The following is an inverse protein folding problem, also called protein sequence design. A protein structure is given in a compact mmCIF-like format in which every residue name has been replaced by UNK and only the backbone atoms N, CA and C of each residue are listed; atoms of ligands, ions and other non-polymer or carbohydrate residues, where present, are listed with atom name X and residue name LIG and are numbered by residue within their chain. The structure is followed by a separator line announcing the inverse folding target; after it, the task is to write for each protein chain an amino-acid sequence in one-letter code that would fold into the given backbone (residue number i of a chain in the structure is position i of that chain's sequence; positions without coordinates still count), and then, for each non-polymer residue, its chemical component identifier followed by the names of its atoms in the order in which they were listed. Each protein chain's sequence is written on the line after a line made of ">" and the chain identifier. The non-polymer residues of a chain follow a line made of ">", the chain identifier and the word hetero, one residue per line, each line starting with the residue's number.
data_IF_487441314724
#
_entry.id   IF_487441314724
#
_cell.length_a   1.000
_cell.length_b   1.000
_cell.length_c   1.000
_cell.angle_alpha   90.00
_cell.angle_beta   90.00
_cell.angle_gamma   90.00
#
_symmetry.space_group_name_H-M   'P 1'
#
loop_
_entity.id
_entity.type
_entity.pdbx_description
1 polymer ?
#
# COMPACT_ATOMS: atom_id res chain seq x y z
N UNK A 1 -10.45 -6.06 6.67
CA UNK A 1 -9.09 -6.59 6.46
C UNK A 1 -8.45 -5.92 7.11
N UNK A 2 -7.51 -6.37 8.53
CA UNK A 2 -6.97 -5.47 9.65
C UNK A 2 -5.64 -4.57 8.38
N UNK A 3 -6.22 -3.05 8.41
CA UNK A 3 -5.42 -2.24 8.01
C UNK A 3 -3.60 -1.98 8.24
N UNK A 4 -3.68 -2.49 9.83
CA UNK A 4 -2.08 -3.07 10.02
C UNK A 4 -1.48 -3.39 9.31
N UNK A 5 -2.17 -4.85 9.18
CA UNK A 5 -1.27 -5.63 7.90
C UNK A 5 -1.24 -5.24 6.65
N UNK A 6 -1.16 -3.68 6.25
CA UNK A 6 -0.61 -3.60 5.32
C UNK A 6 -0.34 -1.68 5.20
N UNK A 7 0.57 -1.60 6.39
CA UNK A 7 0.96 -0.40 7.10
C UNK A 7 2.47 -0.99 7.26
N UNK A 8 3.49 0.31 6.30
CA UNK A 8 4.86 0.27 7.18
C UNK A 8 5.50 1.42 7.46
N UNK A 9 6.48 1.92 7.94
CA UNK A 9 7.05 2.74 7.96
C UNK A 9 7.80 2.95 7.06
N UNK A 10 7.81 4.34 6.11
CA UNK A 10 8.77 4.93 4.68
C UNK A 10 10.18 4.20 5.03
N UNK A 11 10.61 4.37 6.46
CA UNK A 11 12.08 4.30 6.59
C UNK A 11 12.08 2.90 6.51
N UNK A 12 11.59 2.12 6.57
CA UNK A 12 11.78 1.26 6.86
C UNK A 12 12.11 0.29 5.92
N UNK A 13 13.22 -1.44 6.40
CA UNK A 13 13.84 -1.82 4.85
C UNK A 13 12.78 -2.42 3.65
N UNK A 14 13.21 -2.20 2.28
CA UNK A 14 12.61 -3.20 1.92
C UNK A 14 12.37 -4.87 1.91
N UNK A 15 13.66 -5.41 2.81
CA UNK A 15 13.28 -6.31 3.41
C UNK A 15 12.37 -6.93 4.21
N UNK A 16 11.78 -5.94 5.24
CA UNK A 16 10.98 -5.89 6.53
C UNK A 16 9.38 -5.87 5.05
N UNK A 17 9.62 -4.81 4.12
CA UNK A 17 8.77 -4.13 3.17
C UNK A 17 7.58 -6.18 2.63
N UNK A 18 9.04 -6.27 2.31
CA UNK A 18 8.93 -7.77 1.47
C UNK A 18 8.25 -8.73 2.73
N UNK A 19 9.05 -9.03 3.86
CA UNK A 19 8.29 -9.69 4.47
C UNK A 19 6.80 -9.42 4.68
N UNK A 20 6.60 -8.11 5.19
CA UNK A 20 4.77 -8.02 5.59
C UNK A 20 4.02 -8.21 4.14
N UNK A 21 4.69 -7.59 2.68
CA UNK A 21 4.18 -8.40 2.01
C UNK A 21 3.45 -9.62 1.65
N UNK A 22 4.62 -10.62 1.78
CA UNK A 22 4.19 -12.00 2.10
C UNK A 22 3.44 -12.16 3.23
N UNK A 23 3.58 -12.12 3.99
CA UNK A 23 2.35 -12.03 5.05
C UNK A 23 0.95 -11.72 5.01
N UNK A 24 0.88 -10.54 4.57
CA UNK A 24 -0.61 -10.05 3.89
C UNK A 24 -1.41 -10.71 2.79
N UNK A 25 0.00 -11.62 1.72
CA UNK A 25 -0.90 -12.27 0.63
C UNK A 25 -1.52 -11.50 -0.62
N UNK A 26 -1.15 -9.77 -0.71
CA UNK A 26 -2.07 -9.53 -1.55
C UNK A 26 -1.20 -8.30 -2.49
N UNK A 27 0.22 -8.66 -2.37
CA UNK A 27 1.20 -8.01 -3.45
C UNK A 27 1.12 -6.58 -2.85
N UNK A 28 0.93 -5.66 -2.05
CA UNK A 28 0.80 -4.06 -1.89
C UNK A 28 0.88 -4.56 -0.47
N UNK A 29 2.07 -3.07 -0.25
CA UNK A 29 2.37 -2.66 1.17
C UNK A 29 1.84 -0.90 1.55
N UNK A 30 1.32 -0.16 2.11
CA UNK A 30 1.15 1.48 1.80
C UNK A 30 2.74 1.82 2.79
N UNK A 31 3.09 3.09 2.61
CA UNK A 31 4.04 2.96 2.94
C UNK A 31 3.29 4.82 3.97
N UNK A 32 4.04 4.66 5.38
CA UNK A 32 3.66 5.93 6.08
C UNK A 32 4.99 6.61 6.37
N UNK A 33 4.60 8.36 6.06
CA UNK A 33 5.24 9.35 6.96
C UNK A 33 5.44 8.81 8.21
N UNK A 34 6.41 9.58 9.28
CA UNK A 34 6.47 9.41 10.98
C UNK A 34 4.94 10.15 11.16
N UNK A 35 4.38 10.93 10.74
CA UNK A 35 3.07 11.76 11.02
C UNK A 35 1.79 10.53 10.81
N UNK A 36 2.18 10.21 10.40
CA UNK A 36 1.36 8.49 9.77
C UNK A 36 0.59 9.18 8.42
N UNK A 37 0.69 10.27 7.92
CA UNK A 37 -0.05 9.99 6.73
C UNK A 37 0.82 9.47 5.65
N UNK A 38 -0.04 8.58 4.63
CA UNK A 38 0.20 7.66 3.84
C UNK A 38 1.00 8.16 2.79
N UNK A 39 2.21 8.20 2.36
CA UNK A 39 3.37 9.00 1.67
C UNK A 39 3.05 7.60 0.19
N UNK A 40 3.03 6.75 0.24
CA UNK A 40 2.88 5.97 -1.26
C UNK A 40 2.44 4.34 -0.78
N UNK A 41 2.52 3.95 -1.76
CA UNK A 41 2.25 2.31 -2.11
C UNK A 41 3.57 1.91 -2.71
N UNK A 42 3.89 0.43 -2.71
CA UNK A 42 4.93 -0.47 -2.90
C UNK A 42 4.61 -1.47 -3.59
N UNK A 43 4.14 -2.25 -4.33
CA UNK A 43 4.28 -3.75 -5.03
C UNK A 43 5.41 -4.49 -4.96
N UNK A 44 4.81 -6.06 -4.92
CA UNK A 44 5.90 -6.63 -5.27
C UNK A 44 6.87 -6.19 -6.82
N UNK A 45 6.10 -5.60 -7.57
CA UNK A 45 6.80 -5.22 -9.21
C UNK A 45 7.76 -4.00 -8.98
N UNK A 46 7.26 -3.14 -7.62
CA UNK A 46 8.34 -1.86 -7.77
C UNK A 46 9.00 -2.19 -7.22
N UNK A 47 9.00 -3.03 -6.39
CA UNK A 47 10.38 -3.35 -5.38
C UNK A 47 11.30 -4.81 -6.00
N UNK A 48 10.72 -4.94 -7.25
CA UNK A 48 11.39 -5.88 -7.95
C UNK A 48 12.23 -4.76 -8.98
N UNK A 49 11.42 -4.20 -9.38
CA UNK A 49 12.43 -3.03 -10.42
C UNK A 49 13.15 -1.99 -10.07
N UNK A 50 13.17 -1.68 -8.33
CA UNK A 50 14.39 -0.96 -7.64
C UNK A 50 15.19 -2.10 -7.17
N UNK A 51 15.05 -3.15 -7.19
CA UNK A 51 16.23 -4.35 -7.16
C UNK A 51 16.79 -4.08 -8.20
N UNK A 52 16.48 -4.37 -9.44
CA UNK A 52 17.30 -4.47 -10.21
C UNK A 52 17.92 -3.42 -10.95
N UNK A 53 17.30 -1.71 -10.37
CA UNK A 53 18.08 -0.35 -10.79
C UNK A 53 18.94 -0.31 -9.68
N UNK A 54 19.76 -1.21 -8.52
CA UNK A 54 20.78 -0.85 -7.82
C UNK A 54 20.31 -0.80 -6.28
N UNK A 55 19.41 -0.57 -5.83
CA UNK A 55 18.94 -0.73 -4.33
C UNK A 55 18.69 -2.14 -4.04
N UNK A 56 18.96 -2.08 -2.76
CA UNK A 56 19.26 -3.69 -1.74
C UNK A 56 18.03 -3.87 -0.85
N UNK A 57 17.94 -5.56 -0.03
CA UNK A 57 16.94 -5.80 1.03
C UNK A 57 17.29 -4.29 1.51
N UNK A 58 18.46 -3.81 2.38
CA UNK A 58 18.58 -3.06 2.79
C UNK A 58 18.43 -1.39 2.77
N UNK A 59 18.33 -1.35 1.88
CA UNK A 59 17.76 -0.07 1.30
C UNK A 59 16.21 0.37 2.27
N UNK A 60 16.31 2.10 2.20
CA UNK A 60 14.76 2.46 2.90
C UNK A 60 13.86 1.87 1.47
N UNK A 61 12.57 2.24 2.31
CA UNK A 61 11.53 1.65 1.06
C UNK A 61 11.12 2.97 0.49
N UNK A 62 11.34 4.03 1.18
CA UNK A 62 11.05 5.13 0.44
C UNK A 62 11.70 5.35 -0.70
N UNK A 63 12.59 4.67 -1.37
CA UNK A 63 12.99 5.00 -2.65
C UNK A 63 12.48 4.13 -3.91
N UNK A 64 11.35 3.07 -3.20
CA UNK A 64 10.40 2.35 -4.02
C UNK A 64 9.22 2.57 -4.30
N UNK A 65 8.86 3.72 -3.42
CA UNK A 65 7.22 3.53 -3.39
C UNK A 65 6.78 4.54 -4.41
N UNK A 66 5.71 4.34 -4.55
CA UNK A 66 4.68 4.38 -6.12
C UNK A 66 3.69 5.91 -5.07
N UNK A 67 3.86 7.34 -5.35
CA UNK A 67 2.70 8.60 -4.74
C UNK A 67 2.09 8.41 -5.78
N UNK A 68 1.68 7.77 -7.06
CA UNK A 68 0.47 7.98 -7.92
C UNK A 68 -0.08 6.72 -7.60
N UNK A 69 -1.51 6.74 -6.57
CA UNK A 69 -2.09 5.80 -5.91
C UNK A 69 -3.31 5.72 -6.42
N UNK A 70 -4.35 4.64 -6.79
CA UNK A 70 -5.63 4.84 -6.38
C UNK A 70 -5.96 4.59 -5.21
N UNK A 71 -7.07 5.66 -4.44
CA UNK A 71 -7.27 5.69 -3.15
C UNK A 71 -8.95 6.15 -3.20
N UNK A 72 -9.43 6.54 -1.85
CA UNK A 72 -10.62 6.85 -1.84
C UNK A 72 -10.73 7.29 -0.33
N UNK A 73 -11.83 8.81 -0.40
CA UNK A 73 -12.15 8.94 0.82
C UNK A 73 -12.81 8.38 1.89
N UNK A 74 -13.32 8.39 2.46
CA UNK A 74 -13.89 8.14 4.02
C UNK A 74 -15.11 8.16 3.76
N UNK A 75 -16.36 7.50 3.68
CA UNK A 75 -17.53 7.74 2.91
C UNK A 75 -18.04 7.35 1.94
N UNK A 76 -17.44 7.28 0.84
CA UNK A 76 -16.95 6.45 -0.68
C UNK A 76 -18.00 5.23 -0.92
N UNK A 77 -18.97 5.71 -1.53
CA UNK A 77 -20.10 4.36 -1.68
C UNK A 77 -19.48 3.12 -2.07
N UNK A 78 -20.02 1.61 -1.32
CA UNK A 78 -19.74 0.39 -2.26
C UNK A 78 -19.79 0.58 -3.23
N UNK A 79 -21.04 0.83 -4.32
CA UNK A 79 -21.04 1.18 -5.89
C UNK A 79 -19.51 1.64 -6.35
N UNK A 80 -19.17 3.09 -6.24
CA UNK A 80 -18.23 3.18 -6.47
C UNK A 80 -16.54 2.25 -6.31
N UNK A 81 -16.79 1.67 -5.27
CA UNK A 81 -15.92 0.49 -4.81
C UNK A 81 -15.52 -0.48 -5.22
N UNK A 82 -17.29 -1.29 -6.08
CA UNK A 82 -17.22 -2.20 -6.76
C UNK A 82 -16.77 -1.84 -8.44
N UNK A 83 -17.26 -0.93 -8.64
CA UNK A 83 -16.65 -0.39 -10.34
C UNK A 83 -15.34 -0.35 -10.35
N UNK A 84 -14.46 -0.16 -9.11
CA UNK A 84 -13.16 -0.10 -9.34
C UNK A 84 -12.41 -1.23 -9.26
N UNK A 85 -12.87 -2.14 -7.78
CA UNK A 85 -12.41 -3.21 -8.13
C UNK A 85 -12.66 -4.15 -9.19
N UNK A 86 -10.83 -4.55 -10.34
CA UNK A 86 -11.13 -5.46 -11.32
C UNK A 86 -9.52 -6.50 -11.00
N UNK A 87 -9.20 -7.01 -11.96
CA UNK A 87 -8.13 -7.38 -11.95
C UNK A 87 -6.60 -6.69 -11.78
N UNK A 88 -6.68 -5.32 -12.14
CA UNK A 88 -5.40 -4.37 -11.60
C UNK A 88 -5.79 -3.45 -10.38
N UNK A 89 -7.03 -3.29 -9.88
CA UNK A 89 -7.09 -2.99 -8.88
C UNK A 89 -7.41 -3.82 -7.89
N UNK A 90 -6.83 -4.64 -7.25
CA UNK A 90 -7.41 -4.98 -6.55
C UNK A 90 -7.70 -5.43 -4.86
N UNK A 91 -6.94 -4.07 -4.49
CA UNK A 91 -7.03 -3.38 -3.25
C UNK A 91 -7.52 -2.12 -3.30
N UNK A 92 -8.05 -1.44 -2.24
CA UNK A 92 -8.14 0.03 -2.30
C UNK A 92 -8.12 0.59 -1.13
N UNK A 93 -7.08 1.39 -0.89
CA UNK A 93 -7.59 2.18 0.36
C UNK A 93 -8.11 3.20 0.81
N UNK A 94 -9.03 3.10 1.66
CA UNK A 94 -9.57 4.78 2.75
C UNK A 94 -8.64 5.30 3.40
N UNK A 95 -8.64 6.76 3.23
CA UNK A 95 -7.87 7.33 3.65
C UNK A 95 -8.49 8.65 4.38
N UNK A 96 -8.15 8.89 5.28
CA UNK A 96 -9.15 10.12 6.19
C UNK A 96 -8.47 11.49 5.15
N UNK A 97 -9.14 12.75 5.58
CA UNK A 97 -8.67 14.24 5.35
C UNK A 97 -6.97 14.32 5.94
N UNK A 98 -6.51 13.82 6.49
CA UNK A 98 -4.93 13.75 7.22
C UNK A 98 -4.47 12.81 6.00
N UNK A 99 -4.40 11.85 5.67
CA UNK A 99 -4.22 10.65 4.68
C UNK A 99 -3.72 9.59 5.42
N UNK A 100 -4.74 9.53 6.31
CA UNK A 100 -4.58 8.18 7.47
C UNK A 100 -5.17 7.20 6.63
N UNK A 101 -4.52 6.16 6.84
CA UNK A 101 -5.01 5.02 6.34
C UNK A 101 -6.35 4.62 7.06
N UNK A 102 -7.71 4.13 6.82
CA UNK A 102 -8.72 3.89 7.62
C UNK A 102 -8.90 2.79 7.57
N UNK A 103 -9.32 2.08 6.50
CA UNK A 103 -9.57 0.87 5.77
C UNK A 103 -8.98 0.06 4.79
N UNK A 104 -8.79 -0.53 4.46
CA UNK A 104 -8.71 -1.56 3.23
C UNK A 104 -9.38 -2.07 2.26
N UNK A 105 -10.03 -2.21 1.44
CA UNK A 105 -10.81 -2.70 0.72
C UNK A 105 -10.36 -3.71 -0.11
N UNK A 106 -11.10 -5.24 -0.01
CA UNK A 106 -10.62 -6.16 -1.08
C UNK A 106 -11.99 -6.70 -1.40
N UNK A 107 -12.31 -7.72 -2.26
CA UNK A 107 -13.43 -8.27 -3.45
C UNK A 107 -14.00 -9.05 -1.40
N UNK A 108 -13.17 -9.47 -0.90
CA UNK A 108 -13.58 -10.62 0.50
C UNK A 108 -14.27 -9.65 1.61
N UNK A 109 -14.35 -8.20 1.69
CA UNK A 109 -15.22 -7.66 2.13
C UNK A 109 -15.82 -6.17 1.54
N UNK A 110 -16.19 -6.61 0.57
CA UNK A 110 -17.33 -6.28 -0.04
C UNK A 110 -18.86 -6.94 -0.26
#
# INVERSE_FOLDING_TARGET
>A
MKKDNFLIDEQSSIREALAKINKNSHGIIFAKKPSGAISGVATDGDIRRSLISGLNLDSQLVGSINKDFYWEHEGVSRETLIKKLDHQIRVIPILDSDMHLIEVITKHNL
#
